data_IF_687167490850
#
_entry.id   IF_687167490850
#
_cell.length_a   1.000
_cell.length_b   1.000
_cell.length_c   1.000
_cell.angle_alpha   90.00
_cell.angle_beta   90.00
_cell.angle_gamma   90.00
#
_symmetry.space_group_name_H-M   'P 1'
#
loop_
_entity.id
_entity.type
_entity.pdbx_description
1 polymer ?
#
# COMPACT_ATOMS: atom_id res chain seq x y z
N UNK A 1 -4.89 7.30 22.43
CA UNK A 1 -3.72 8.18 21.85
C UNK A 1 -3.11 7.12 20.33
N UNK A 2 -2.73 7.66 19.57
CA UNK A 2 -1.58 7.57 18.33
C UNK A 2 -0.30 6.76 19.53
N UNK A 3 0.47 5.53 19.32
CA UNK A 3 1.30 4.92 20.23
C UNK A 3 2.76 5.62 19.45
N UNK A 4 2.64 6.06 19.03
CA UNK A 4 4.44 6.11 18.41
C UNK A 4 4.14 8.47 17.95
N UNK A 5 3.21 9.02 18.60
CA UNK A 5 3.47 10.42 18.20
C UNK A 5 4.74 10.98 18.83
N UNK A 6 5.45 11.06 19.97
CA UNK A 6 6.62 11.31 20.12
C UNK A 6 7.63 11.00 19.09
N UNK A 7 7.45 9.95 18.61
CA UNK A 7 8.67 9.73 17.54
C UNK A 7 8.31 10.54 16.05
N UNK A 8 6.84 10.26 15.58
CA UNK A 8 6.72 10.73 14.20
C UNK A 8 6.69 12.29 14.67
N UNK A 9 6.34 13.21 15.89
CA UNK A 9 6.94 14.69 16.26
C UNK A 9 7.97 14.80 16.26
N UNK A 10 9.72 13.86 16.41
CA UNK A 10 10.58 13.89 16.64
C UNK A 10 11.52 14.00 15.18
N UNK A 11 10.85 12.77 14.39
CA UNK A 11 11.28 12.83 12.75
C UNK A 11 10.54 14.13 12.20
N UNK A 12 9.56 14.67 12.49
CA UNK A 12 8.49 15.61 11.78
C UNK A 12 9.76 16.97 12.02
N UNK A 13 10.32 17.12 13.06
CA UNK A 13 10.81 18.33 13.38
C UNK A 13 12.12 18.58 12.92
N UNK A 14 13.32 16.94 12.79
CA UNK A 14 14.29 16.99 12.43
C UNK A 14 14.43 17.24 11.11
N UNK A 15 13.51 16.55 9.87
CA UNK A 15 13.68 17.10 8.64
C UNK A 15 12.00 18.05 8.24
N UNK A 16 12.09 19.16 9.22
CA UNK A 16 11.04 20.47 9.08
C UNK A 16 11.39 21.56 7.82
N UNK A 17 13.03 21.47 8.07
CA UNK A 17 13.73 22.77 7.54
C UNK A 17 14.34 21.79 6.23
N UNK A 18 14.37 20.66 5.70
CA UNK A 18 15.16 19.75 4.93
C UNK A 18 15.03 20.28 3.26
N UNK A 19 15.86 20.89 2.52
CA UNK A 19 15.99 21.22 1.37
C UNK A 19 14.77 20.70 0.25
N UNK A 20 14.05 21.16 -0.96
CA UNK A 20 13.41 19.77 -1.72
C UNK A 20 14.27 19.14 -2.54
N UNK A 21 15.41 19.81 -2.49
CA UNK A 21 16.83 18.44 -3.10
C UNK A 21 16.31 17.04 -2.30
N UNK A 22 16.69 17.46 -1.02
CA UNK A 22 16.77 15.81 0.14
C UNK A 22 15.53 14.97 -0.20
N UNK A 23 13.65 15.55 -0.42
CA UNK A 23 13.04 14.87 -0.86
C UNK A 23 13.26 14.66 -2.19
N UNK A 24 13.90 15.10 -2.99
CA UNK A 24 13.68 15.02 -4.86
C UNK A 24 14.55 13.32 -5.19
N UNK A 25 15.30 13.33 -4.06
CA UNK A 25 16.47 12.00 -3.69
C UNK A 25 15.76 10.87 -2.74
N UNK A 26 14.82 11.07 -2.19
CA UNK A 26 14.10 10.03 -1.72
C UNK A 26 13.32 8.65 -2.28
N UNK A 27 13.75 7.67 -2.02
CA UNK A 27 13.05 6.78 -2.55
C UNK A 27 12.14 5.93 -2.15
N UNK A 28 10.27 6.32 -2.12
CA UNK A 28 9.54 5.67 -1.04
C UNK A 28 9.21 4.37 -1.75
N UNK A 29 8.98 3.30 -0.64
CA UNK A 29 8.25 2.05 -1.18
C UNK A 29 7.10 1.89 -0.04
N UNK A 30 6.37 0.79 -0.37
CA UNK A 30 4.95 0.18 0.53
C UNK A 30 4.63 -1.21 -0.30
N UNK A 31 4.05 -1.61 0.73
CA UNK A 31 3.27 -3.23 0.47
C UNK A 31 1.78 -2.91 0.23
N UNK A 32 1.14 -3.07 -0.74
CA UNK A 32 -0.56 -2.89 -0.67
C UNK A 32 -1.12 -4.16 -1.12
N UNK A 33 -2.48 -4.44 -0.44
CA UNK A 33 -3.08 -5.44 -1.01
C UNK A 33 -4.18 -5.22 -1.89
N UNK A 34 -4.21 -5.20 -2.95
CA UNK A 34 -5.43 -5.07 -4.01
C UNK A 34 -6.45 -5.84 -3.74
N UNK A 35 -7.58 -5.92 -3.12
CA UNK A 35 -8.73 -6.64 -3.53
C UNK A 35 -9.63 -6.84 -4.51
N UNK A 36 -9.44 -8.10 -5.10
CA UNK A 36 -10.52 -8.38 -6.74
C UNK A 36 -11.63 -8.29 -6.45
N UNK A 37 -12.16 -8.54 -5.08
CA UNK A 37 -13.48 -8.70 -4.58
C UNK A 37 -13.66 -7.89 -3.17
N UNK A 38 -13.28 -6.57 -3.21
CA UNK A 38 -13.68 -5.51 -2.14
C UNK A 38 -15.09 -5.41 -1.36
N UNK A 39 -14.93 -5.34 -0.17
CA UNK A 39 -16.20 -5.43 0.22
C UNK A 39 -16.55 -3.68 0.30
N UNK A 40 -16.02 -2.40 -0.57
CA UNK A 40 -16.09 -1.34 -0.58
C UNK A 40 -16.68 -0.87 -2.09
N UNK A 41 -17.79 -1.80 -2.57
CA UNK A 41 -18.20 -1.65 -3.26
C UNK A 41 -20.08 -1.74 -2.48
N UNK A 42 -20.35 -0.49 -1.57
CA UNK A 42 -21.54 -0.84 -1.01
C UNK A 42 -22.71 -0.59 -2.00
N UNK A 43 -23.04 -1.72 -2.42
CA UNK A 43 -24.46 -1.46 -3.85
C UNK A 43 -25.41 -1.20 -2.84
N UNK A 44 -26.35 -0.10 -3.54
CA UNK A 44 -27.55 -0.01 -2.88
C UNK A 44 -28.26 -0.65 -3.52
N UNK A 45 -29.71 -1.22 -3.39
CA UNK A 45 -30.79 -2.23 -4.09
C UNK A 45 -32.08 -1.57 -3.72
N UNK A 46 -32.70 -1.24 -4.37
CA UNK A 46 -34.48 -0.92 -4.63
C UNK A 46 -35.01 -1.90 -4.68
N UNK A 47 -35.81 -2.54 -3.26
CA UNK A 47 -36.90 -3.35 -3.20
C UNK A 47 -37.99 -3.03 -2.60
N UNK A 48 -38.90 -3.97 -2.95
CA UNK A 48 -40.49 -3.59 -2.09
C UNK A 48 -40.00 -4.68 -0.73
N UNK A 49 -41.26 -4.44 0.00
CA UNK A 49 -41.13 -4.85 1.57
C UNK A 49 -41.50 -6.12 0.92
N UNK A 50 -40.63 -7.67 1.82
CA UNK A 50 -41.01 -8.89 1.79
C UNK A 50 -40.05 -8.84 0.44
N UNK A 51 -39.51 -9.22 -0.24
CA UNK A 51 -38.43 -9.32 -1.17
C UNK A 51 -37.27 -9.42 -1.06
N UNK A 52 -37.12 -8.81 0.55
CA UNK A 52 -34.95 -9.21 0.71
C UNK A 52 -34.76 -9.57 0.39
N UNK A 53 -35.00 -11.66 0.60
CA UNK A 53 -34.51 -12.65 -0.13
C UNK A 53 -34.18 -13.00 -1.62
N UNK A 54 -34.83 -12.26 -2.74
CA UNK A 54 -35.35 -12.28 -4.01
C UNK A 54 -33.93 -12.41 -4.55
N UNK A 55 -33.56 -13.35 -5.29
CA UNK A 55 -32.32 -13.14 -5.80
C UNK A 55 -31.76 -11.82 -7.01
N UNK A 56 -32.65 -11.21 -7.15
CA UNK A 56 -32.64 -9.88 -7.88
C UNK A 56 -32.25 -8.16 -6.97
N UNK A 57 -32.67 -9.26 -5.79
CA UNK A 57 -32.24 -8.14 -4.65
C UNK A 57 -31.36 -8.32 -3.91
N UNK A 58 -30.39 -9.37 -3.85
CA UNK A 58 -29.11 -9.86 -3.26
C UNK A 58 -28.05 -9.79 -4.03
N UNK A 59 -26.86 -9.41 -3.37
CA UNK A 59 -25.81 -9.19 -4.02
C UNK A 59 -25.15 -10.55 -4.01
N UNK A 60 -24.48 -11.36 -4.75
CA UNK A 60 -23.85 -12.34 -4.30
C UNK A 60 -22.59 -12.15 -3.02
N UNK A 61 -22.31 -12.57 -2.40
CA UNK A 61 -21.23 -12.34 -2.07
C UNK A 61 -20.44 -13.76 -1.86
N UNK A 62 -18.77 -13.59 -2.03
CA UNK A 62 -17.77 -14.91 -2.25
C UNK A 62 -17.50 -15.06 -0.94
N UNK A 63 -18.01 -16.46 -1.27
CA UNK A 63 -17.82 -16.91 0.80
C UNK A 63 -16.30 -17.36 0.92
N UNK A 64 -15.64 -16.89 1.36
CA UNK A 64 -14.11 -17.25 2.05
C UNK A 64 -13.20 -16.73 0.54
N UNK A 65 -11.82 -16.75 0.58
CA UNK A 65 -10.90 -16.48 -0.18
C UNK A 65 -10.94 -15.40 -1.14
N UNK A 66 -11.66 -14.10 -1.42
CA UNK A 66 -11.84 -12.82 -1.99
C UNK A 66 -10.05 -12.91 -2.96
N UNK A 67 -9.96 -13.41 -3.86
CA UNK A 67 -9.24 -12.72 -4.81
C UNK A 67 -7.91 -11.70 -4.59
N UNK A 68 -6.71 -12.00 -3.31
CA UNK A 68 -6.41 -10.22 -3.36
C UNK A 68 -4.69 -10.89 -4.30
N UNK A 69 -4.49 -9.25 -4.86
CA UNK A 69 -3.08 -9.06 -5.36
C UNK A 69 -2.18 -8.32 -3.90
N UNK A 70 -1.21 -9.11 -3.82
CA UNK A 70 -0.14 -8.35 -2.96
C UNK A 70 0.79 -7.83 -4.14
N UNK A 71 1.21 -6.55 -3.74
CA UNK A 71 2.06 -5.32 -4.89
C UNK A 71 3.22 -4.74 -3.49
N UNK A 72 4.17 -4.88 -3.97
CA UNK A 72 5.11 -3.90 -3.95
C UNK A 72 5.55 -3.17 -4.59
N UNK A 73 5.65 -1.59 -4.39
CA UNK A 73 5.86 -0.70 -4.95
C UNK A 73 6.80 0.06 -4.41
N UNK A 74 7.68 1.07 -5.33
CA UNK A 74 8.01 1.95 -5.18
C UNK A 74 8.28 3.53 -5.87
N UNK A 75 8.47 4.99 -5.67
CA UNK A 75 8.61 5.82 -6.67
C UNK A 75 9.25 6.92 -5.89
N UNK A 76 9.81 7.38 -6.37
CA UNK A 76 10.30 9.30 -6.12
C UNK A 76 9.81 10.24 -6.75
N UNK A 77 10.33 11.24 -6.12
CA UNK A 77 10.03 12.98 -7.60
C UNK A 77 9.94 12.49 -9.22
N UNK A 78 11.24 12.07 -9.11
CA UNK A 78 11.32 11.37 -10.70
C UNK A 78 9.86 10.74 -11.25
N UNK A 79 9.12 9.93 -10.67
CA UNK A 79 8.38 8.94 -11.35
C UNK A 79 7.65 7.65 -10.46
N UNK A 80 7.16 7.07 -11.45
CA UNK A 80 7.05 5.40 -10.57
C UNK A 80 8.33 4.97 -10.90
N UNK A 81 8.77 3.99 -9.70
CA UNK A 81 9.79 2.71 -9.67
C UNK A 81 9.02 1.34 -9.91
N UNK A 82 9.55 0.59 -9.50
CA UNK A 82 9.23 -1.09 -9.88
C UNK A 82 8.30 -0.93 -8.86
N UNK A 83 6.92 -1.47 -9.96
CA UNK A 83 5.99 -2.72 -8.85
C UNK A 83 6.47 -4.13 -9.19
N UNK A 84 5.90 -4.52 -7.90
CA UNK A 84 6.05 -5.92 -7.92
C UNK A 84 5.09 -6.50 -7.65
N UNK A 85 4.15 -8.01 -8.34
CA UNK A 85 3.40 -8.79 -7.82
C UNK A 85 4.42 -9.82 -6.44
N UNK A 86 3.36 -9.70 -5.42
CA UNK A 86 4.61 -10.38 -4.66
C UNK A 86 3.46 -11.94 -4.77
N UNK A 87 3.59 -12.81 -4.86
CA UNK A 87 3.30 -13.91 -4.77
C UNK A 87 2.97 -14.71 -3.21
N UNK A 88 1.61 -14.64 -2.33
CA UNK A 88 1.65 -14.80 -1.20
C UNK A 88 2.13 -14.09 -0.37
N UNK A 89 2.39 -14.24 0.92
CA UNK A 89 2.79 -13.12 1.96
C UNK A 89 4.30 -12.57 1.81
N UNK A 90 4.48 -11.35 1.71
CA UNK A 90 5.79 -10.67 1.68
C UNK A 90 6.84 -11.56 2.79
N UNK A 91 8.09 -12.00 2.27
CA UNK A 91 8.74 -12.54 3.47
C UNK A 91 10.42 -11.78 3.46
N UNK A 92 10.80 -11.22 4.15
CA UNK A 92 12.45 -10.57 4.96
C UNK A 92 13.28 -11.09 3.80
N UNK A 93 13.14 -12.03 3.11
CA UNK A 93 13.84 -12.77 2.06
C UNK A 93 13.76 -12.51 0.46
N UNK A 94 12.29 -12.65 0.21
CA UNK A 94 11.46 -11.52 -0.97
C UNK A 94 12.32 -10.02 -0.87
N UNK A 95 11.61 -9.56 0.34
CA UNK A 95 12.19 -8.19 0.31
C UNK A 95 13.16 -7.80 0.11
N UNK A 96 14.59 -8.50 0.72
CA UNK A 96 15.69 -8.29 0.09
C UNK A 96 16.15 -8.66 -1.39
N UNK A 97 15.56 -9.64 -1.79
CA UNK A 97 15.69 -10.16 -3.37
C UNK A 97 14.87 -9.20 -4.21
N UNK A 98 13.87 -8.27 -3.53
CA UNK A 98 13.48 -7.09 -4.17
C UNK A 98 14.85 -6.22 -4.42
N UNK A 99 15.19 -5.35 -3.14
CA UNK A 99 15.91 -4.73 -3.18
C UNK A 99 17.63 -4.87 -3.51
N UNK A 100 17.63 -5.81 -4.13
CA UNK A 100 19.21 -6.98 -4.60
C UNK A 100 19.48 -6.32 -5.73
N UNK A 101 18.81 -6.43 -6.70
CA UNK A 101 18.63 -5.44 -8.25
C UNK A 101 18.91 -3.83 -7.43
N UNK A 102 20.18 -3.16 -7.11
CA UNK A 102 20.15 -2.28 -6.48
C UNK A 102 19.16 -0.82 -6.48
N UNK A 103 18.31 -0.24 -6.26
CA UNK A 103 17.86 0.98 -6.59
C UNK A 103 19.12 1.90 -7.13
N UNK A 104 19.81 1.77 -7.68
CA UNK A 104 21.26 1.71 -8.61
C UNK A 104 21.05 2.55 -9.45
N UNK A 105 20.30 3.51 -10.28
CA UNK A 105 20.26 3.92 -11.38
C UNK A 105 20.07 5.38 -11.27
N UNK A 106 20.09 5.98 -10.46
CA UNK A 106 19.99 7.30 -9.63
C UNK A 106 20.52 8.11 -8.52
N UNK A 107 21.61 8.55 -8.24
CA UNK A 107 22.56 8.54 -6.68
C UNK A 107 22.05 8.48 -5.62
N UNK A 108 22.25 7.52 -4.47
CA UNK A 108 22.70 8.26 -2.95
C UNK A 108 20.70 8.81 -3.10
N UNK A 109 19.65 7.07 -2.56
CA UNK A 109 19.38 7.30 -1.72
C UNK A 109 19.26 6.98 -0.59
N UNK A 110 18.64 7.70 0.68
CA UNK A 110 18.36 7.52 1.79
C UNK A 110 17.13 7.17 1.94
N UNK A 111 17.75 5.25 1.92
CA UNK A 111 16.35 4.34 2.05
C UNK A 111 16.09 4.98 3.91
N UNK A 112 14.81 5.81 4.03
CA UNK A 112 14.38 6.20 4.51
C UNK A 112 13.13 5.25 5.13
N UNK A 113 13.58 3.96 5.51
CA UNK A 113 12.55 2.85 5.56
C UNK A 113 11.85 3.14 7.17
N UNK A 114 10.70 3.97 6.99
CA UNK A 114 9.58 4.26 7.93
C UNK A 114 9.29 3.06 7.97
N UNK A 115 8.93 2.12 9.12
CA UNK A 115 7.99 1.06 9.40
C UNK A 115 7.34 1.48 10.73
N UNK A 116 5.98 1.30 11.01
CA UNK A 116 5.57 1.85 12.05
C UNK A 116 5.71 1.57 13.21
#
# INVERSE_FOLDING_TARGET
MPVHVQACLKFAREHLDDPEEDWENVIWSDETKVELFGKNLTRHVWRRANAELHPKNTIPTVKHGGRNIMLWGCFSAKGPGRLIHVKGRMSGAMYREILRPGLGTTGLASLQISTP
#
